data_IF_394771550618
#
_entry.id   IF_394771550618
#
_cell.length_a   1.000
_cell.length_b   1.000
_cell.length_c   1.000
_cell.angle_alpha   90.00
_cell.angle_beta   90.00
_cell.angle_gamma   90.00
#
_symmetry.space_group_name_H-M   'P 1'
#
loop_
_entity.id
_entity.type
_entity.pdbx_description
1 polymer ?
#
# COMPACT_ATOMS: atom_id res chain seq x y z
N UNK A 1 -13.77 -41.83 -26.54
CA UNK A 1 -14.90 -40.49 -27.06
C UNK A 1 -13.98 -39.54 -27.38
N UNK A 2 -13.75 -39.38 -28.25
CA UNK A 2 -12.53 -37.96 -28.64
C UNK A 2 -13.19 -36.51 -28.66
N UNK A 3 -12.77 -36.31 -27.93
CA UNK A 3 -13.24 -34.43 -27.26
C UNK A 3 -12.36 -34.01 -28.72
N UNK A 4 -13.24 -33.07 -29.52
CA UNK A 4 -12.72 -32.69 -30.64
C UNK A 4 -12.47 -30.76 -29.89
N UNK A 5 -11.06 -30.67 -30.02
CA UNK A 5 -10.75 -28.88 -29.36
C UNK A 5 -11.08 -28.48 -30.84
N UNK A 6 -12.20 -27.59 -30.69
CA UNK A 6 -13.00 -26.91 -31.45
C UNK A 6 -12.42 -24.97 -31.06
N UNK A 7 -11.08 -25.00 -31.47
CA UNK A 7 -10.90 -23.68 -31.58
C UNK A 7 -11.38 -22.88 -32.16
N UNK A 8 -12.33 -21.56 -31.64
CA UNK A 8 -12.48 -20.25 -32.03
C UNK A 8 -11.96 -19.56 -33.15
N UNK A 9 -12.13 -19.50 -34.55
CA UNK A 9 -11.34 -18.30 -34.82
C UNK A 9 -11.16 -16.92 -34.89
N UNK A 10 -10.55 -16.17 -34.98
CA UNK A 10 -10.41 -14.88 -35.08
C UNK A 10 -11.82 -14.19 -35.50
N UNK A 11 -12.23 -14.63 -36.59
CA UNK A 11 -13.10 -14.12 -37.69
C UNK A 11 -14.39 -14.94 -37.36
N UNK A 12 -14.48 -15.86 -36.62
CA UNK A 12 -15.75 -16.36 -35.56
C UNK A 12 -15.95 -15.19 -34.73
N UNK A 13 -15.15 -14.91 -33.81
CA UNK A 13 -15.06 -13.67 -32.94
C UNK A 13 -15.64 -12.65 -33.28
N UNK A 14 -14.93 -12.00 -34.20
CA UNK A 14 -15.32 -10.49 -35.08
C UNK A 14 -16.70 -10.57 -35.28
N UNK A 15 -17.26 -11.47 -35.91
CA UNK A 15 -18.59 -11.96 -36.30
C UNK A 15 -19.29 -12.01 -35.24
N UNK A 16 -19.04 -12.78 -33.92
CA UNK A 16 -19.97 -12.72 -32.44
C UNK A 16 -20.09 -11.12 -31.86
N UNK A 17 -18.83 -10.53 -32.14
CA UNK A 17 -19.06 -9.12 -31.52
C UNK A 17 -19.62 -7.96 -31.93
N UNK A 18 -19.93 -8.38 -33.68
CA UNK A 18 -20.19 -7.47 -34.58
C UNK A 18 -22.14 -7.48 -34.44
N UNK A 19 -22.22 -8.81 -34.24
CA UNK A 19 -23.61 -9.42 -33.76
C UNK A 19 -24.00 -8.75 -32.79
N UNK A 20 -23.66 -8.74 -31.48
CA UNK A 20 -23.39 -8.25 -30.35
C UNK A 20 -23.41 -6.54 -30.01
N UNK A 21 -22.97 -6.01 -30.95
CA UNK A 21 -22.91 -4.54 -31.63
C UNK A 21 -24.05 -4.15 -32.04
N UNK A 22 -24.72 -4.92 -32.92
CA UNK A 22 -26.27 -4.67 -33.34
C UNK A 22 -27.50 -4.88 -32.79
N UNK A 23 -27.13 -5.55 -31.71
CA UNK A 23 -28.17 -5.74 -30.58
C UNK A 23 -28.90 -4.26 -30.20
N UNK A 24 -30.07 -4.00 -30.54
CA UNK A 24 -30.70 -2.36 -30.02
C UNK A 24 -31.40 -2.49 -28.77
N UNK A 25 -32.11 -3.23 -28.23
CA UNK A 25 -32.55 -3.86 -27.10
C UNK A 25 -31.75 -4.53 -25.96
N UNK A 26 -31.88 -3.78 -24.87
CA UNK A 26 -31.00 -4.39 -23.24
C UNK A 26 -31.37 -6.38 -23.10
N UNK A 27 -32.31 -5.97 -23.25
CA UNK A 27 -33.13 -7.62 -23.20
C UNK A 27 -32.39 -9.10 -24.02
N UNK A 28 -32.14 -8.23 -25.20
CA UNK A 28 -31.42 -8.89 -26.46
C UNK A 28 -30.47 -9.05 -26.29
N UNK A 29 -29.30 -7.75 -25.84
CA UNK A 29 -28.41 -8.17 -25.66
C UNK A 29 -27.63 -9.08 -24.21
N UNK A 30 -28.80 -9.29 -23.11
CA UNK A 30 -28.26 -10.20 -22.18
C UNK A 30 -28.55 -11.59 -22.88
N UNK A 31 -29.69 -11.97 -23.29
CA UNK A 31 -29.61 -13.20 -24.43
C UNK A 31 -28.53 -13.40 -25.31
N UNK A 32 -28.14 -12.65 -26.11
CA UNK A 32 -26.84 -12.80 -26.77
C UNK A 32 -25.30 -12.75 -26.01
N UNK A 33 -25.83 -12.82 -24.85
CA UNK A 33 -24.49 -12.49 -23.56
C UNK A 33 -24.41 -14.25 -23.65
N UNK A 34 -25.51 -14.49 -22.73
CA UNK A 34 -25.50 -15.45 -21.99
C UNK A 34 -25.63 -17.10 -23.08
N UNK A 35 -25.85 -16.49 -25.15
CA UNK A 35 -25.28 -17.52 -26.11
C UNK A 35 -24.24 -17.51 -25.89
N UNK A 36 -23.21 -16.31 -25.93
CA UNK A 36 -21.81 -16.17 -26.36
C UNK A 36 -21.29 -16.81 -25.00
N UNK A 37 -21.77 -16.86 -23.64
CA UNK A 37 -20.99 -16.90 -22.93
C UNK A 37 -21.23 -18.77 -22.86
N UNK A 38 -22.20 -19.45 -23.21
CA UNK A 38 -22.76 -20.79 -23.24
C UNK A 38 -22.12 -21.14 -24.69
N UNK A 39 -21.70 -20.78 -25.60
CA UNK A 39 -20.96 -20.74 -26.83
C UNK A 39 -19.19 -21.10 -26.54
N UNK A 40 -18.59 -20.23 -25.63
CA UNK A 40 -17.58 -20.03 -25.34
C UNK A 40 -16.87 -21.33 -24.47
N UNK A 41 -17.95 -21.39 -23.07
CA UNK A 41 -17.73 -22.47 -22.39
C UNK A 41 -18.08 -23.84 -23.15
N UNK A 42 -18.51 -23.90 -24.02
CA UNK A 42 -18.68 -25.31 -24.98
C UNK A 42 -17.47 -25.90 -26.06
N UNK A 43 -16.47 -24.24 -26.23
CA UNK A 43 -15.25 -25.03 -26.74
C UNK A 43 -14.25 -25.39 -26.05
N UNK A 44 -14.30 -24.93 -24.84
CA UNK A 44 -13.22 -25.85 -23.88
C UNK A 44 -11.91 -24.88 -23.60
N UNK A 45 -12.05 -23.52 -24.02
CA UNK A 45 -10.80 -23.17 -23.92
C UNK A 45 -10.64 -22.66 -22.33
N UNK A 46 -9.65 -23.65 -21.61
CA UNK A 46 -9.20 -23.14 -20.01
C UNK A 46 -7.87 -21.67 -20.66
N UNK A 47 -8.56 -21.00 -20.14
CA UNK A 47 -7.57 -19.84 -19.67
C UNK A 47 -7.50 -18.72 -20.38
N UNK A 48 -8.81 -18.36 -19.96
CA UNK A 48 -9.36 -17.04 -19.89
C UNK A 48 -9.27 -16.70 -18.23
N UNK A 49 -8.81 -16.00 -17.63
CA UNK A 49 -8.98 -16.22 -16.30
C UNK A 49 -10.47 -15.69 -15.79
N UNK A 50 -11.37 -16.74 -15.57
CA UNK A 50 -12.37 -16.51 -15.01
C UNK A 50 -12.47 -15.77 -13.87
N UNK A 51 -12.18 -14.56 -13.56
CA UNK A 51 -12.94 -13.88 -12.75
C UNK A 51 -14.05 -14.10 -13.35
N UNK A 52 -15.18 -14.52 -12.35
CA UNK A 52 -16.46 -14.67 -12.08
C UNK A 52 -17.07 -12.93 -12.22
N UNK A 53 -18.09 -12.30 -12.41
CA UNK A 53 -18.34 -11.17 -12.12
C UNK A 53 -19.13 -11.62 -10.91
N UNK A 54 -18.73 -11.41 -9.86
CA UNK A 54 -19.15 -11.32 -8.52
C UNK A 54 -20.70 -10.79 -8.25
N UNK A 55 -21.67 -11.91 -8.33
CA UNK A 55 -23.11 -11.46 -8.42
C UNK A 55 -23.38 -10.30 -8.02
N UNK A 56 -24.00 -9.27 -8.15
CA UNK A 56 -24.74 -8.31 -7.98
C UNK A 56 -25.56 -8.59 -6.53
N UNK A 57 -26.23 -9.25 -6.32
CA UNK A 57 -27.03 -9.90 -5.20
C UNK A 57 -25.57 -9.47 -4.25
N UNK A 58 -24.45 -10.00 -4.41
CA UNK A 58 -23.74 -9.73 -3.11
C UNK A 58 -23.05 -8.42 -2.38
N UNK A 59 -23.62 -7.46 -3.57
CA UNK A 59 -23.77 -5.63 -3.15
C UNK A 59 -24.28 -5.70 -1.74
N UNK A 60 -25.58 -5.98 -1.77
CA UNK A 60 -26.34 -5.80 -0.59
C UNK A 60 -26.52 -6.36 0.83
N UNK A 61 -25.76 -7.33 0.91
CA UNK A 61 -25.24 -7.89 2.22
C UNK A 61 -23.77 -7.76 2.72
N UNK A 62 -23.21 -7.12 2.61
CA UNK A 62 -21.74 -6.39 2.73
C UNK A 62 -21.87 -5.52 4.19
N UNK A 63 -21.18 -6.14 5.16
CA UNK A 63 -20.98 -5.84 6.78
C UNK A 63 -19.37 -4.83 6.73
N UNK A 64 -19.72 -3.70 7.72
CA UNK A 64 -18.64 -3.22 8.15
C UNK A 64 -18.11 -4.38 9.46
N UNK A 65 -16.62 -3.60 10.06
CA UNK A 65 -16.17 -4.63 10.79
C UNK A 65 -16.89 -4.35 12.48
N UNK A 66 -17.32 -3.06 12.38
CA UNK A 66 -18.40 -3.94 13.20
C UNK A 66 -19.72 -4.37 13.24
N UNK A 67 -20.35 -4.79 12.54
CA UNK A 67 -21.71 -5.26 12.30
C UNK A 67 -20.91 -6.81 12.41
N UNK A 68 -19.65 -7.05 11.66
CA UNK A 68 -19.47 -8.43 11.56
C UNK A 68 -19.22 -8.70 13.26
N UNK A 69 -18.31 -7.56 14.07
CA UNK A 69 -17.61 -7.69 15.46
C UNK A 69 -19.04 -8.29 16.23
N UNK A 70 -20.21 -7.27 16.36
CA UNK A 70 -21.18 -7.77 17.00
C UNK A 70 -21.86 -8.79 16.86
N UNK A 71 -21.94 -9.44 15.80
CA UNK A 71 -22.74 -10.58 15.37
C UNK A 71 -21.95 -11.44 16.27
N UNK A 72 -20.29 -11.88 15.90
CA UNK A 72 -19.76 -12.55 16.86
C UNK A 72 -19.28 -12.64 17.86
N UNK A 73 -19.97 -11.30 18.36
CA UNK A 73 -20.12 -11.52 20.18
C UNK A 73 -18.38 -11.29 20.58
N UNK A 74 -17.54 -10.82 19.73
CA UNK A 74 -16.10 -10.89 20.12
C UNK A 74 -15.84 -9.99 21.11
N UNK A 75 -14.57 -10.19 22.21
CA UNK A 75 -14.39 -9.27 23.19
C UNK A 75 -13.15 -8.83 23.12
N UNK A 76 -12.51 -7.75 23.33
CA UNK A 76 -11.37 -7.39 23.61
C UNK A 76 -11.05 -7.96 25.66
N UNK A 77 -9.72 -8.84 25.20
CA UNK A 77 -9.32 -9.30 26.17
C UNK A 77 -7.75 -8.18 26.95
N UNK A 78 -7.48 -8.71 28.00
CA UNK A 78 -6.09 -8.41 28.72
C UNK A 78 -5.24 -8.63 27.79
N UNK A 79 -3.95 -7.96 27.08
CA UNK A 79 -2.81 -8.99 26.49
C UNK A 79 -2.98 -7.89 25.40
N UNK A 80 -2.40 -8.46 24.07
CA UNK A 80 -2.54 -7.88 22.99
C UNK A 80 -3.77 -8.48 21.72
N UNK A 81 -4.46 -7.71 21.38
CA UNK A 81 -5.72 -8.06 20.40
C UNK A 81 -4.50 -7.48 19.49
N UNK A 82 -4.77 -8.92 18.51
CA UNK A 82 -4.31 -8.46 17.04
C UNK A 82 -6.03 -8.48 16.00
N UNK A 83 -6.53 -7.12 15.55
CA UNK A 83 -7.06 -6.82 14.55
C UNK A 83 -7.39 -6.92 13.29
N UNK A 84 -7.40 -7.83 12.79
CA UNK A 84 -7.41 -7.87 10.78
C UNK A 84 -8.10 -7.82 10.26
N UNK A 85 -8.44 -6.65 8.85
CA UNK A 85 -9.76 -6.10 8.90
C UNK A 85 -9.40 -5.16 7.38
N UNK A 86 -9.87 -5.76 6.31
CA UNK A 86 -9.66 -5.05 5.10
C UNK A 86 -10.07 -3.31 5.00
N UNK A 87 -8.84 -2.74 3.91
CA UNK A 87 -8.83 -1.57 3.87
C UNK A 87 -10.83 -1.23 3.33
N UNK A 88 -11.49 -0.16 4.19
CA UNK A 88 -12.68 0.08 3.79
C UNK A 88 -13.69 -0.30 4.59
N UNK A 89 -13.07 -1.42 5.27
CA UNK A 89 -14.13 -2.22 6.18
C UNK A 89 -14.49 -1.10 7.68
N UNK A 90 -14.12 -0.15 8.35
CA UNK A 90 -14.88 0.63 8.73
C UNK A 90 -14.01 0.63 9.76
N UNK A 91 -12.30 0.52 10.43
CA UNK A 91 -11.78 0.28 11.19
C UNK A 91 -12.00 1.76 12.45
N UNK A 92 -11.71 2.63 12.19
CA UNK A 92 -11.90 3.85 12.54
C UNK A 92 -13.36 3.94 13.90
N UNK A 93 -14.52 3.81 12.44
CA UNK A 93 -15.55 3.81 13.20
C UNK A 93 -15.46 2.35 13.89
N UNK A 94 -15.15 1.58 13.84
CA UNK A 94 -15.58 0.56 14.70
C UNK A 94 -14.60 0.85 16.23
N UNK A 95 -13.85 1.42 16.61
CA UNK A 95 -12.42 1.61 17.39
C UNK A 95 -13.68 3.16 18.24
N UNK A 96 -14.06 4.14 17.54
CA UNK A 96 -14.39 4.64 18.45
C UNK A 96 -15.98 4.80 18.80
N UNK A 97 -16.84 3.74 17.84
CA UNK A 97 -18.30 3.45 18.43
C UNK A 97 -18.61 2.08 18.83
N UNK A 98 -17.71 1.24 18.88
CA UNK A 98 -17.65 0.02 19.40
C UNK A 98 -16.62 0.02 20.50
N UNK A 99 -15.25 -0.16 20.45
CA UNK A 99 -14.24 -0.43 21.33
C UNK A 99 -14.54 0.10 22.48
N UNK A 100 -14.41 1.73 22.31
CA UNK A 100 -14.71 2.54 23.36
C UNK A 100 -15.65 2.66 23.87
N UNK A 101 -16.88 2.64 23.32
CA UNK A 101 -18.05 2.71 24.15
C UNK A 101 -18.29 1.51 25.29
N UNK A 102 -17.96 -0.01 24.34
CA UNK A 102 -18.55 -0.98 24.90
C UNK A 102 -17.14 -0.98 26.35
N UNK A 103 -16.29 -1.04 26.67
CA UNK A 103 -15.50 -0.82 27.27
C UNK A 103 -15.37 0.13 28.46
N UNK A 104 -16.42 1.00 28.31
CA UNK A 104 -16.42 2.59 29.26
C UNK A 104 -14.84 2.39 30.19
N UNK A 105 -13.87 2.95 29.36
CA UNK A 105 -12.54 2.81 30.30
C UNK A 105 -12.60 4.19 30.03
N UNK A 106 -11.38 4.81 31.36
CA UNK A 106 -10.79 5.43 31.53
C UNK A 106 -9.53 5.66 31.02
N UNK A 107 -8.93 7.00 30.66
CA UNK A 107 -6.95 6.13 30.08
C UNK A 107 -6.75 5.71 29.09
N UNK A 108 -7.76 6.18 27.85
CA UNK A 108 -6.84 5.29 26.83
C UNK A 108 -6.37 5.92 26.14
N UNK A 109 -5.88 5.30 25.31
CA UNK A 109 -4.27 6.11 24.16
C UNK A 109 -5.02 5.31 23.12
N UNK A 110 -5.14 6.36 21.98
CA UNK A 110 -5.43 5.96 20.45
C UNK A 110 -3.93 6.39 19.84
N UNK A 111 -3.53 5.39 19.06
CA UNK A 111 -1.87 5.57 18.15
C UNK A 111 -2.57 5.52 16.97
N UNK A 112 -1.58 6.78 15.95
CA UNK A 112 -1.98 6.62 14.69
C UNK A 112 -0.68 6.85 14.31
N UNK A 113 -0.42 6.62 13.01
CA UNK A 113 0.44 6.70 12.00
C UNK A 113 1.21 8.16 11.96
N UNK A 114 0.23 9.06 11.66
CA UNK A 114 0.43 10.27 10.97
C UNK A 114 -0.14 11.31 11.33
N UNK A 115 0.36 12.50 11.22
CA UNK A 115 -0.42 13.75 11.98
C UNK A 115 -1.75 13.85 11.25
N UNK A 116 -1.12 13.65 9.70
CA UNK A 116 -2.64 14.01 9.07
C UNK A 116 -3.85 13.00 9.41
N UNK A 117 -3.81 11.95 10.01
CA UNK A 117 -4.51 11.09 10.54
C UNK A 117 -4.94 11.54 11.82
N UNK A 118 -4.25 11.72 12.51
CA UNK A 118 -4.61 12.67 14.20
C UNK A 118 -5.31 13.33 14.04
N UNK A 119 -5.15 14.70 12.87
CA UNK A 119 -5.67 15.56 12.32
C UNK A 119 -6.89 15.21 11.49
N UNK A 120 -7.65 14.08 10.93
CA UNK A 120 -8.55 14.00 10.73
C UNK A 120 -9.37 13.14 11.87
N UNK A 121 -9.19 13.05 12.88
CA UNK A 121 -9.56 12.51 14.00
C UNK A 121 -10.18 14.17 14.55
N UNK A 122 -9.20 14.94 14.69
CA UNK A 122 -9.40 16.27 15.34
C UNK A 122 -10.56 16.83 14.84
N UNK A 123 -10.49 16.73 13.50
CA UNK A 123 -11.45 17.64 12.93
C UNK A 123 -12.90 16.73 12.19
N UNK A 124 -12.86 15.70 12.93
CA UNK A 124 -14.00 14.92 13.09
C UNK A 124 -15.28 14.91 14.74
N UNK A 125 -16.35 16.03 13.93
CA UNK A 125 -17.14 16.67 15.22
C UNK A 125 -17.85 15.69 15.68
N UNK A 126 -17.74 13.86 15.74
CA UNK A 126 -18.16 12.85 16.06
C UNK A 126 -17.68 12.62 17.20
N UNK A 127 -15.97 12.72 17.03
CA UNK A 127 -15.00 12.09 17.90
C UNK A 127 -14.23 13.13 18.76
N UNK A 128 -14.32 14.24 18.30
CA UNK A 128 -13.33 15.34 18.58
C UNK A 128 -14.04 15.74 20.35
N UNK A 129 -15.46 15.60 20.65
CA UNK A 129 -15.44 16.01 21.63
C UNK A 129 -15.27 15.01 23.13
N UNK A 130 -14.95 13.81 22.53
CA UNK A 130 -13.95 13.00 23.37
C UNK A 130 -12.45 12.60 23.46
N UNK A 131 -11.76 13.33 22.69
CA UNK A 131 -10.33 12.89 22.28
C UNK A 131 -9.72 14.73 23.10
N UNK A 132 -8.44 14.59 23.54
CA UNK A 132 -7.75 15.30 23.71
C UNK A 132 -6.30 15.06 22.93
N UNK A 133 -5.98 16.11 22.22
CA UNK A 133 -4.74 16.34 21.25
C UNK A 133 -3.54 17.19 22.18
N UNK A 134 -2.38 16.58 21.94
CA UNK A 134 -0.95 17.51 22.13
C UNK A 134 -0.60 17.99 21.08
N UNK A 135 -0.12 19.19 20.97
CA UNK A 135 0.53 20.09 20.20
C UNK A 135 2.24 19.76 20.52
N UNK A 136 2.74 20.01 19.38
CA UNK A 136 4.33 19.89 19.77
C UNK A 136 4.82 20.04 20.86
N UNK A 137 4.74 21.54 21.24
CA UNK A 137 4.85 22.48 22.27
C UNK A 137 4.49 21.84 23.89
N UNK A 138 3.40 21.20 23.89
CA UNK A 138 2.96 20.10 24.96
C UNK A 138 3.58 19.23 24.77
N UNK A 139 3.91 18.38 23.68
CA UNK A 139 4.88 17.30 24.17
C UNK A 139 6.10 17.93 24.54
N UNK A 140 7.05 18.77 23.73
CA UNK A 140 8.47 19.26 24.43
C UNK A 140 8.35 19.28 25.91
N UNK A 141 7.39 19.93 26.36
CA UNK A 141 7.10 20.69 27.56
C UNK A 141 7.31 19.24 28.58
N UNK A 142 6.28 18.08 27.82
CA UNK A 142 6.15 16.72 28.76
C UNK A 142 7.64 15.60 28.75
N UNK A 143 8.17 16.21 27.59
CA UNK A 143 10.12 15.55 27.02
C UNK A 143 11.06 15.95 28.36
N UNK A 144 10.44 17.56 28.52
CA UNK A 144 11.42 18.39 28.97
C UNK A 144 11.28 18.27 30.55
N UNK A 145 10.92 17.73 31.06
CA UNK A 145 9.81 17.47 32.55
C UNK A 145 9.58 18.42 32.46
N UNK A 146 8.82 19.34 32.05
CA UNK A 146 8.16 20.83 32.17
C UNK A 146 6.90 20.98 32.74
N UNK A 147 6.11 19.67 32.76
CA UNK A 147 4.72 19.39 32.75
C UNK A 147 4.84 18.07 33.30
N UNK A 148 3.78 17.52 34.16
CA UNK A 148 3.39 15.89 34.47
C UNK A 148 2.45 15.98 33.95
N UNK A 149 2.42 15.20 32.96
CA UNK A 149 1.12 14.88 32.47
C UNK A 149 0.45 13.13 33.19
N UNK A 150 -0.88 13.37 32.47
CA UNK A 150 -1.78 12.24 32.64
C UNK A 150 -2.03 11.87 33.94
N UNK A 151 -3.11 12.83 34.38
CA UNK A 151 -3.24 12.61 35.92
C UNK A 151 -4.27 13.45 36.82
N UNK A 152 -4.19 14.52 36.50
CA UNK A 152 -4.88 15.73 37.11
C UNK A 152 -6.26 16.17 35.98
N UNK A 153 -7.40 15.36 36.65
CA UNK A 153 -8.41 15.76 35.10
C UNK A 153 -8.48 15.94 34.40
N UNK A 154 -8.73 14.78 33.72
CA UNK A 154 -8.57 14.60 31.98
C UNK A 154 -10.90 14.71 32.40
N UNK A 155 -11.06 15.72 31.93
CA UNK A 155 -12.23 16.66 32.28
C UNK A 155 -12.94 15.00 31.66
N UNK A 156 -14.06 15.67 30.85
CA UNK A 156 -15.04 14.37 30.09
C UNK A 156 -13.93 13.29 29.04
N UNK A 157 -12.76 14.31 28.77
CA UNK A 157 -12.11 14.13 27.67
C UNK A 157 -11.15 12.24 27.98
N UNK A 158 -11.96 11.20 27.41
CA UNK A 158 -11.38 10.05 27.55
C UNK A 158 -10.16 9.69 27.30
N UNK A 159 -10.32 10.17 25.93
CA UNK A 159 -9.19 9.59 24.85
C UNK A 159 -7.84 10.34 24.23
N UNK A 160 -6.72 9.92 24.83
CA UNK A 160 -5.32 10.26 24.27
C UNK A 160 -5.34 10.33 22.84
N UNK A 161 -5.44 11.11 21.88
CA UNK A 161 -5.09 10.90 20.47
C UNK A 161 -3.35 10.99 20.11
N UNK A 162 -2.62 10.12 19.71
CA UNK A 162 -0.95 10.94 19.60
C UNK A 162 -0.43 10.17 18.35
N UNK A 163 0.42 10.37 17.73
CA UNK A 163 1.17 9.82 16.80
C UNK A 163 2.37 8.64 17.29
N UNK A 164 2.65 7.67 16.94
CA UNK A 164 3.76 6.90 17.54
C UNK A 164 4.91 7.29 17.81
N UNK A 165 5.12 8.15 16.96
CA UNK A 165 6.56 8.79 17.10
C UNK A 165 6.23 10.12 18.62
N UNK A 166 4.91 10.72 19.15
CA UNK A 166 4.75 11.31 19.82
C UNK A 166 5.00 10.53 21.06
N UNK A 167 3.95 9.36 20.94
CA UNK A 167 4.28 8.21 22.12
C UNK A 167 5.54 7.86 22.63
N UNK A 168 6.72 7.43 21.41
CA UNK A 168 7.69 7.09 21.67
C UNK A 168 8.53 8.04 22.44
N UNK A 169 8.46 9.37 21.87
CA UNK A 169 9.22 10.21 22.71
C UNK A 169 9.32 10.67 24.06
N UNK A 170 8.11 10.51 24.53
CA UNK A 170 7.30 10.34 26.13
C UNK A 170 7.82 9.34 26.84
N UNK A 171 7.63 8.00 25.86
CA UNK A 171 8.14 6.97 26.23
C UNK A 171 9.20 6.53 26.91
N UNK A 172 10.22 7.05 25.98
CA UNK A 172 12.10 6.98 26.17
C UNK A 172 12.48 7.79 27.04
N UNK A 173 11.80 8.50 27.88
CA UNK A 173 12.23 9.84 28.53
C UNK A 173 11.02 9.42 29.89
N UNK A 174 9.89 9.87 30.12
CA UNK A 174 8.94 9.62 30.67
C UNK A 174 7.78 8.22 30.83
N UNK A 175 8.36 7.05 31.19
CA UNK A 175 7.88 5.62 30.91
C UNK A 175 7.08 5.64 31.72
N UNK A 176 6.75 6.53 33.11
CA UNK A 176 5.69 6.38 34.17
C UNK A 176 4.67 6.65 33.66
N UNK A 177 4.55 7.70 32.82
CA UNK A 177 3.64 8.79 32.29
C UNK A 177 2.26 7.77 31.88
N UNK A 178 2.40 6.74 31.28
CA UNK A 178 1.20 5.59 30.75
C UNK A 178 1.01 4.50 31.68
N UNK A 179 1.58 4.71 32.77
CA UNK A 179 1.56 3.47 34.15
C UNK A 179 -0.37 3.12 34.15
N UNK A 180 -1.16 4.33 34.20
CA UNK A 180 -2.02 4.35 34.64
C UNK A 180 -3.67 3.91 33.17
N UNK A 181 -2.49 4.14 32.13
CA UNK A 181 -3.57 3.34 30.64
C UNK A 181 -4.42 1.84 30.99
N UNK A 182 -5.37 2.22 30.71
CA UNK A 182 -6.50 0.89 30.42
C UNK A 182 -6.36 0.19 28.97
N UNK A 183 -6.00 1.04 28.16
CA UNK A 183 -6.54 0.19 26.94
C UNK A 183 -5.37 1.34 26.01
N UNK A 184 -4.75 0.75 25.19
CA UNK A 184 -3.83 1.06 24.15
C UNK A 184 -4.30 1.03 22.46
N UNK A 185 -5.26 1.57 21.89
CA UNK A 185 -5.18 1.62 20.03
C UNK A 185 -4.41 1.72 19.72
N UNK A 186 -4.01 0.79 18.46
CA UNK A 186 -2.47 1.11 17.66
C UNK A 186 -3.36 1.12 16.22
N UNK A 187 -3.83 2.27 15.73
CA UNK A 187 -4.21 2.05 14.29
C UNK A 187 -2.96 1.52 13.39
N UNK A 188 -3.24 0.99 12.25
CA UNK A 188 -2.21 0.62 10.84
C UNK A 188 -0.95 0.40 11.87
N UNK A 189 -1.01 -0.60 12.74
CA UNK A 189 -0.38 -1.09 14.34
C UNK A 189 0.92 -1.65 13.15
N UNK A 190 1.10 -1.81 12.03
CA UNK A 190 2.34 -2.34 11.41
C UNK A 190 3.73 -1.29 11.02
N UNK A 191 2.93 0.23 11.02
CA UNK A 191 3.16 1.17 10.57
C UNK A 191 4.46 1.95 11.82
N UNK A 192 4.23 1.55 12.96
CA UNK A 192 5.11 1.22 14.58
C UNK A 192 6.14 0.86 13.94
N UNK A 193 6.54 -0.84 13.48
CA UNK A 193 7.49 -1.45 13.02
C UNK A 193 8.16 -0.72 12.13
N UNK A 194 7.57 -0.66 10.74
CA UNK A 194 8.41 0.06 9.65
C UNK A 194 9.16 1.21 9.89
N UNK A 195 8.23 2.44 10.62
CA UNK A 195 9.17 3.21 11.09
C UNK A 195 9.77 3.08 11.89
N UNK A 196 10.39 2.02 12.88
CA UNK A 196 11.43 1.57 13.56
C UNK A 196 12.78 1.18 12.25
N UNK A 197 12.63 1.10 11.57
CA UNK A 197 13.50 0.33 10.51
C UNK A 197 13.93 1.95 9.81
N UNK A 198 12.99 2.52 9.48
CA UNK A 198 13.31 3.77 8.56
C UNK A 198 13.82 4.92 9.15
N UNK A 199 13.33 5.21 10.66
CA UNK A 199 13.59 6.32 11.05
C UNK A 199 14.19 6.28 12.55
N UNK A 200 14.27 5.20 13.21
CA UNK A 200 15.20 5.53 14.30
C UNK A 200 16.72 5.06 13.86
N UNK A 201 17.55 5.75 14.56
CA UNK A 201 19.02 5.92 14.44
C UNK A 201 19.80 5.18 15.99
N UNK A 202 20.67 4.89 16.36
CA UNK A 202 21.64 4.68 17.39
C UNK A 202 21.41 5.43 18.67
N UNK A 203 21.26 6.43 18.21
CA UNK A 203 20.92 7.45 19.47
C UNK A 203 19.63 7.84 19.61
N UNK A 204 18.92 7.85 19.11
CA UNK A 204 17.48 8.18 18.59
C UNK A 204 16.56 6.95 18.46
N UNK A 205 15.78 6.20 19.43
CA UNK A 205 15.30 4.82 18.91
C UNK A 205 13.18 5.21 20.04
N UNK A 206 12.81 6.06 18.80
CA UNK A 206 11.42 6.70 19.24
C UNK A 206 10.93 5.74 18.96
N UNK A 207 10.93 5.22 18.04
CA UNK A 207 9.43 3.73 17.54
C UNK A 207 9.74 2.80 18.17
N UNK A 208 10.94 1.96 18.43
CA UNK A 208 11.45 1.03 19.22
C UNK A 208 10.54 1.37 20.72
N UNK A 209 11.13 2.73 21.42
CA UNK A 209 10.08 3.04 22.65
C UNK A 209 9.34 2.84 22.42
N UNK A 210 8.36 3.47 21.50
CA UNK A 210 6.71 3.11 21.54
C UNK A 210 6.49 1.45 21.49
N UNK A 211 6.97 0.77 20.82
CA UNK A 211 6.92 -1.12 20.76
C UNK A 211 7.52 -1.09 21.99
N UNK A 212 8.27 -0.81 22.47
CA UNK A 212 8.41 -1.73 23.83
C UNK A 212 7.74 -1.37 25.19
N UNK A 213 7.40 -0.21 24.75
CA UNK A 213 6.00 0.38 25.85
C UNK A 213 4.81 -0.09 25.66
N UNK A 214 4.57 -0.33 24.45
CA UNK A 214 3.26 -0.78 24.53
C UNK A 214 3.28 -2.37 24.53
N UNK A 215 4.35 -3.21 24.62
CA UNK A 215 4.26 -4.39 24.91
C UNK A 215 4.32 -4.54 26.67
N UNK A 216 5.26 -3.86 27.39
CA UNK A 216 5.31 -4.03 28.64
C UNK A 216 3.68 -3.21 29.46
N UNK A 217 2.60 -2.29 28.38
CA UNK A 217 1.33 -1.87 29.27
C UNK A 217 0.45 -3.18 29.00
N UNK A 218 0.92 -3.96 27.77
CA UNK A 218 -0.11 -5.49 27.82
C UNK A 218 -0.19 -6.12 28.65
N UNK A 219 1.06 -5.92 29.73
CA UNK A 219 1.04 -6.97 30.79
C UNK A 219 -0.03 -6.66 31.76
N UNK A 220 -1.01 -5.67 31.76
CA UNK A 220 -1.73 -4.83 33.22
C UNK A 220 -2.95 -3.93 31.99
N UNK A 221 -3.14 -4.24 30.88
CA UNK A 221 -4.33 -3.00 29.97
C UNK A 221 -4.41 -3.57 29.03
N UNK A 222 -5.54 -3.46 28.14
CA UNK A 222 -5.83 -4.64 26.64
C UNK A 222 -5.08 -3.12 25.60
N UNK A 223 -4.59 -4.05 24.70
CA UNK A 223 -3.79 -3.65 23.70
C UNK A 223 -4.40 -4.25 22.61
N UNK A 224 -4.75 -3.21 21.07
CA UNK A 224 -5.78 -3.70 20.69
C UNK A 224 -4.84 -2.93 19.22
N UNK A 225 -4.12 -4.12 18.36
CA UNK A 225 -3.70 -3.94 16.92
C UNK A 225 -4.54 -3.70 15.84
N UNK A 226 -4.79 -2.44 15.38
CA UNK A 226 -5.81 -2.61 13.93
C UNK A 226 -4.61 -2.53 12.47
N UNK A 227 -4.74 -3.87 11.54
CA UNK A 227 -4.48 -4.20 10.70
C UNK A 227 -4.97 -4.41 9.19
N UNK A 228 -4.73 -3.55 8.03
CA UNK A 228 -5.35 -4.53 7.03
C UNK A 228 -3.76 -5.25 6.43
N UNK A 229 -2.10 -5.17 7.04
CA UNK A 229 -1.32 -5.85 6.35
C UNK A 229 -0.32 -6.09 7.34
N UNK A 230 -1.20 -7.52 8.21
CA UNK A 230 -0.68 -8.74 9.22
C UNK A 230 0.47 -9.15 9.13
N UNK A 231 1.49 -9.05 7.65
CA UNK A 231 2.42 -10.22 7.76
C UNK A 231 3.88 -9.11 8.36
N UNK A 232 3.72 -7.95 8.30
CA UNK A 232 4.73 -7.26 9.51
C UNK A 232 4.79 -6.97 10.76
N UNK A 233 3.53 -7.34 11.32
CA UNK A 233 3.23 -7.07 12.79
C UNK A 233 3.79 -7.92 13.21
N UNK A 234 5.20 -7.52 14.15
CA UNK A 234 6.30 -8.36 15.00
C UNK A 234 5.53 -7.91 16.64
N UNK A 235 4.80 -8.01 17.26
CA UNK A 235 4.62 -7.52 19.05
C UNK A 235 5.10 -9.22 19.12
N UNK A 236 5.20 -9.27 20.34
CA UNK A 236 5.72 -10.02 21.08
C UNK A 236 4.06 -10.64 21.54
N UNK A 237 4.06 -11.80 21.91
CA UNK A 237 2.92 -12.18 22.90
C UNK A 237 1.67 -11.58 22.56
N UNK A 238 1.07 -11.51 21.67
CA UNK A 238 -0.05 -11.64 20.99
C UNK A 238 -1.21 -12.64 21.76
N UNK A 239 -2.09 -11.78 22.23
CA UNK A 239 -2.56 -12.70 23.03
C UNK A 239 -4.01 -13.60 22.08
N UNK A 240 -4.21 -12.83 21.45
CA UNK A 240 -5.69 -13.13 20.56
C UNK A 240 -5.45 -12.52 19.55
N UNK A 241 -6.17 -12.94 18.39
CA UNK A 241 -6.10 -13.31 16.72
C UNK A 241 -7.59 -12.96 16.52
N UNK A 242 -8.05 -11.67 15.91
CA UNK A 242 -9.50 -11.80 15.25
C UNK A 242 -9.37 -11.24 13.87
N UNK A 243 -9.61 -12.46 13.14
CA UNK A 243 -9.15 -12.11 11.60
C UNK A 243 -10.44 -12.11 10.72
N UNK A 244 -10.75 -10.57 10.33
CA UNK A 244 -12.02 -10.88 9.33
C UNK A 244 -11.36 -10.52 7.62
N UNK A 245 -10.33 -11.11 7.23
CA UNK A 245 -9.65 -10.45 5.81
C UNK A 245 -10.46 -11.65 5.11
N UNK A 246 -10.34 -12.49 5.13
CA UNK A 246 -11.25 -13.75 4.72
C UNK A 246 -12.71 -13.76 4.81
N UNK A 247 -13.20 -12.68 5.51
CA UNK A 247 -14.78 -12.93 5.66
C UNK A 247 -15.18 -12.12 4.29
N UNK A 248 -16.62 -13.41 3.64
CA UNK A 248 -17.06 -12.84 2.63
C UNK A 248 -17.64 -11.67 2.42
N UNK A 249 -18.12 -11.80 3.45
CA UNK A 249 -19.45 -10.58 3.52
C UNK A 249 -18.62 -8.91 4.04
N UNK A 250 -17.94 -8.84 4.37
CA UNK A 250 -16.94 -7.66 4.70
C UNK A 250 -16.97 -6.93 4.02
N UNK A 251 -16.99 -5.27 4.37
CA UNK A 251 -17.28 -4.13 3.65
C UNK A 251 -15.49 -4.12 2.97
N UNK A 252 -15.52 -4.13 1.80
CA UNK A 252 -13.91 -4.06 1.22
C UNK A 252 -14.26 -3.17 0.27
N UNK A 253 -13.25 -2.31 -0.43
CA UNK A 253 -12.39 -1.66 -1.39
C UNK A 253 -12.96 -2.17 -2.51
N UNK A 254 -13.40 -2.31 -3.91
CA UNK A 254 -13.02 -3.69 -4.86
C UNK A 254 -12.47 -2.70 -6.25
N UNK A 255 -11.89 -3.76 -7.14
CA UNK A 255 -11.75 -3.42 -8.08
C UNK A 255 -12.00 -3.87 -9.39
N UNK A 256 -12.62 -3.72 -10.42
CA UNK A 256 -13.48 -4.40 -11.61
C UNK A 256 -12.45 -5.01 -12.33
N UNK A 257 -10.87 -4.45 -12.38
CA UNK A 257 -10.02 -5.32 -12.84
C UNK A 257 -8.69 -5.00 -12.48
N UNK A 258 -7.66 -5.94 -11.89
CA UNK A 258 -6.10 -5.68 -11.62
C UNK A 258 -5.41 -5.95 -12.81
N UNK A 259 -4.90 -4.76 -12.90
CA UNK A 259 -3.79 -5.34 -13.89
C UNK A 259 -2.25 -5.04 -13.12
N UNK A 260 -1.32 -5.97 -13.78
CA UNK A 260 0.14 -5.99 -13.32
C UNK A 260 1.05 -5.33 -14.75
N UNK A 261 1.73 -5.10 -13.95
CA UNK A 261 3.09 -4.86 -15.13
C UNK A 261 4.58 -4.25 -14.44
N UNK A 262 5.47 -4.80 -15.31
CA UNK A 262 7.13 -4.89 -14.86
C UNK A 262 7.07 -3.72 -15.29
N UNK A 263 7.45 -3.08 -16.39
CA UNK A 263 8.18 -1.74 -16.90
C UNK A 263 7.54 -0.67 -16.79
N UNK A 264 8.39 0.49 -16.05
CA UNK A 264 7.92 2.08 -16.13
C UNK A 264 7.62 2.27 -17.26
N UNK A 265 7.78 1.38 -18.59
CA UNK A 265 7.40 2.49 -20.06
C UNK A 265 6.11 2.43 -19.93
N UNK A 266 5.37 0.96 -19.27
CA UNK A 266 3.67 0.80 -19.52
C UNK A 266 3.27 1.72 -18.58
N UNK A 267 3.83 2.85 -18.06
CA UNK A 267 3.14 4.23 -17.06
C UNK A 267 2.90 5.18 -18.24
N UNK A 268 3.21 5.17 -19.21
CA UNK A 268 2.99 6.14 -20.43
C UNK A 268 2.13 5.37 -21.63
N UNK A 269 2.03 4.22 -21.81
CA UNK A 269 0.81 3.73 -22.08
C UNK A 269 -0.70 3.80 -21.46
N UNK A 270 -0.32 3.52 -20.59
CA UNK A 270 -1.60 2.88 -19.35
C UNK A 270 -2.04 5.14 -19.18
N UNK A 271 -1.51 5.80 -19.17
CA UNK A 271 -1.59 7.60 -19.65
C UNK A 271 -1.85 8.23 -20.55
N UNK A 272 -1.57 7.25 -21.87
CA UNK A 272 -2.41 7.34 -23.05
C UNK A 272 -3.86 6.63 -23.20
N UNK A 273 -3.71 5.47 -23.26
CA UNK A 273 -4.78 5.17 -22.59
C UNK A 273 -5.88 5.60 -21.84
N UNK A 274 -5.50 5.83 -20.71
CA UNK A 274 -6.49 6.87 -20.13
C UNK A 274 -7.07 8.58 -20.52
N UNK A 275 -5.79 8.86 -21.69
CA UNK A 275 -6.50 10.18 -22.67
C UNK A 275 -7.66 10.00 -23.42
N UNK A 276 -7.81 8.51 -23.52
CA UNK A 276 -8.61 7.77 -24.65
C UNK A 276 -10.21 7.93 -23.86
N UNK A 277 -9.96 7.45 -22.68
CA UNK A 277 -11.25 7.54 -21.90
C UNK A 277 -11.68 8.93 -21.50
N UNK A 278 -10.60 9.90 -20.71
CA UNK A 278 -11.19 11.03 -20.53
C UNK A 278 -11.74 11.83 -21.74
N UNK A 279 -11.60 11.62 -22.71
CA UNK A 279 -12.03 12.44 -24.10
C UNK A 279 -13.75 11.64 -24.55
N UNK A 280 -14.16 10.50 -23.67
CA UNK A 280 -15.44 10.26 -23.54
C UNK A 280 -16.20 10.52 -22.54
N UNK A 281 -15.68 10.52 -21.17
CA UNK A 281 -15.93 10.76 -20.21
C UNK A 281 -15.53 11.35 -18.84
N UNK A 282 -15.87 12.00 -18.02
CA UNK A 282 -15.33 12.97 -17.18
C UNK A 282 -14.75 11.82 -15.97
N UNK A 283 -13.58 11.71 -15.81
CA UNK A 283 -13.15 10.38 -14.94
C UNK A 283 -11.64 11.13 -14.20
N UNK A 284 -11.39 10.41 -13.31
CA UNK A 284 -9.77 11.02 -12.85
C UNK A 284 -9.22 9.44 -12.57
N UNK A 285 -7.69 10.22 -12.76
CA UNK A 285 -7.36 8.80 -12.59
C UNK A 285 -6.05 9.06 -10.92
N UNK A 286 -5.71 8.32 -10.03
CA UNK A 286 -4.72 8.41 -9.19
C UNK A 286 -3.42 7.73 -9.35
N UNK A 287 -2.34 8.30 -9.53
CA UNK A 287 -0.91 7.73 -9.40
C UNK A 287 -0.13 7.80 -8.30
N UNK A 288 0.50 6.45 -7.96
CA UNK A 288 1.33 6.25 -6.92
C UNK A 288 2.49 5.99 -7.16
N UNK A 289 3.99 6.98 -7.13
CA UNK A 289 5.38 6.31 -7.12
C UNK A 289 5.73 7.08 -5.85
N UNK A 290 7.55 6.12 -5.45
CA UNK A 290 8.44 6.56 -4.35
C UNK A 290 9.11 7.55 -4.59
N UNK A 291 9.20 7.75 -5.70
CA UNK A 291 10.30 9.25 -6.29
C UNK A 291 9.29 10.86 -6.18
N UNK A 292 10.25 11.65 -5.99
CA UNK A 292 9.61 12.93 -6.63
C UNK A 292 10.05 13.09 -7.98
N UNK A 293 11.63 12.52 -8.59
CA UNK A 293 12.14 12.55 -9.54
C UNK A 293 10.73 11.73 -10.61
N UNK A 294 10.35 10.75 -10.36
CA UNK A 294 9.17 9.94 -11.11
C UNK A 294 8.15 10.76 -10.72
N UNK A 295 7.72 11.32 -10.04
CA UNK A 295 6.67 12.25 -9.96
C UNK A 295 6.66 12.86 -10.98
N UNK A 296 7.18 13.78 -11.29
CA UNK A 296 7.60 14.89 -12.35
C UNK A 296 7.95 14.57 -13.31
N UNK A 297 8.59 13.57 -14.03
CA UNK A 297 8.45 12.36 -14.85
C UNK A 297 7.01 12.38 -15.52
N UNK A 298 6.31 11.32 -14.42
CA UNK A 298 4.98 11.19 -15.31
C UNK A 298 4.07 12.46 -15.16
N UNK A 299 3.91 13.63 -14.28
CA UNK A 299 3.40 14.50 -14.75
C UNK A 299 3.79 15.30 -16.22
N UNK A 300 4.84 15.16 -16.26
CA UNK A 300 5.71 16.01 -17.95
C UNK A 300 5.08 14.85 -18.73
N UNK A 301 5.23 13.65 -18.81
CA UNK A 301 4.67 12.64 -19.78
C UNK A 301 2.57 12.60 -19.79
N UNK A 302 2.15 13.25 -18.56
CA UNK A 302 0.83 13.48 -18.49
C UNK A 302 0.24 14.69 -19.47
N UNK A 303 1.30 15.78 -19.34
CA UNK A 303 0.83 17.02 -20.09
C UNK A 303 1.26 16.85 -21.24
N UNK A 304 2.45 16.47 -21.78
CA UNK A 304 2.79 15.90 -23.61
C UNK A 304 2.11 15.14 -24.38
N UNK A 305 0.67 14.65 -23.19
CA UNK A 305 -0.69 13.89 -24.31
C UNK A 305 -1.80 14.81 -24.07
N UNK A 306 -1.51 15.89 -22.91
CA UNK A 306 -2.78 16.87 -23.09
C UNK A 306 -3.89 16.54 -21.76
N UNK A 307 -3.03 15.50 -20.89
CA UNK A 307 -3.65 15.83 -19.77
C UNK A 307 -3.67 16.60 -18.52
N UNK A 308 -4.67 17.11 -17.62
CA UNK A 308 -3.98 18.00 -16.71
C UNK A 308 -3.71 17.27 -15.41
N UNK A 309 -2.17 17.51 -15.19
CA UNK A 309 -1.97 16.01 -14.13
C UNK A 309 -0.99 17.47 -12.67
N UNK A 310 -0.90 17.06 -11.61
CA UNK A 310 -0.58 17.88 -10.32
C UNK A 310 0.31 16.48 -9.82
N UNK A 311 1.66 16.90 -9.17
CA UNK A 311 2.13 16.23 -8.80
C UNK A 311 2.30 16.43 -7.41
N UNK A 312 2.23 15.88 -6.40
CA UNK A 312 2.13 16.33 -4.83
C UNK A 312 2.97 15.36 -3.85
N UNK A 313 3.79 15.80 -2.85
CA UNK A 313 4.30 14.94 -2.11
C UNK A 313 4.75 16.03 -0.74
N UNK A 314 5.64 15.66 0.12
CA UNK A 314 5.78 16.54 1.52
C UNK A 314 6.21 17.51 1.52
N UNK A 315 4.94 18.73 2.29
CA UNK A 315 5.89 20.01 2.77
C UNK A 315 6.62 20.05 3.09
N UNK A 316 7.29 19.26 4.32
CA UNK A 316 9.16 19.40 4.34
C UNK A 316 10.12 19.37 3.82
N UNK A 317 9.89 19.05 2.38
CA UNK A 317 11.28 18.79 1.45
C UNK A 317 11.59 20.11 0.73
N UNK A 318 12.58 20.13 1.41
CA UNK A 318 13.17 21.79 0.90
C UNK A 318 13.91 21.82 -0.48
N UNK A 319 14.23 20.91 -0.89
CA UNK A 319 15.14 20.67 -1.50
C UNK A 319 13.81 20.77 -2.82
N UNK A 320 13.11 20.23 -2.56
CA UNK A 320 11.82 20.48 -4.03
C UNK A 320 10.68 20.95 -3.01
N UNK A 321 10.63 22.46 -3.41
CA UNK A 321 9.63 22.85 -3.04
C UNK A 321 8.23 23.31 -3.81
N UNK A 322 7.38 23.00 -3.22
CA UNK A 322 5.62 23.20 -4.15
C UNK A 322 5.75 24.30 -4.69
N UNK A 323 4.96 23.95 -5.61
CA UNK A 323 4.14 25.67 -6.32
C UNK A 323 3.12 25.91 -5.18
N UNK A 324 2.46 27.41 -5.98
CA UNK A 324 1.72 27.63 -5.01
C UNK A 324 0.53 26.95 -5.51
N UNK A 325 0.19 26.63 -6.80
CA UNK A 325 -0.92 25.79 -7.16
C UNK A 325 -0.83 24.51 -6.92
N UNK A 326 0.26 23.36 -6.49
CA UNK A 326 0.45 22.10 -5.95
C UNK A 326 0.54 22.31 -4.39
N UNK A 327 0.44 23.40 -3.33
CA UNK A 327 0.27 23.49 -2.31
C UNK A 327 -1.82 23.86 -2.11
N UNK A 328 -2.08 24.87 -2.93
CA UNK A 328 -3.89 24.87 -2.71
C UNK A 328 -4.19 23.55 -3.44
N UNK A 329 -3.39 22.61 -4.22
CA UNK A 329 -4.44 21.47 -4.62
C UNK A 329 -3.90 20.83 -3.38
N UNK A 330 -3.35 20.62 -2.57
CA UNK A 330 -2.60 19.93 -1.50
C UNK A 330 -3.63 19.91 -0.24
N UNK A 331 -3.92 21.05 -0.07
CA UNK A 331 -4.93 21.68 0.74
C UNK A 331 -6.07 21.58 0.62
N UNK A 332 -6.52 21.50 -0.52
CA UNK A 332 -7.85 20.88 -1.08
C UNK A 332 -7.98 19.46 -0.50
N UNK A 333 -7.18 18.49 -0.94
CA UNK A 333 -6.68 16.88 -0.89
C UNK A 333 -6.93 16.74 0.33
N UNK A 334 -6.22 17.21 1.62
CA UNK A 334 -6.11 16.91 2.56
C UNK A 334 -7.10 17.13 3.67
N UNK A 335 -7.93 18.30 3.04
CA UNK A 335 -8.97 19.41 4.28
C UNK A 335 -10.65 19.12 3.60
N UNK A 336 -10.62 18.32 2.27
CA UNK A 336 -11.70 18.32 1.68
C UNK A 336 -11.80 17.13 1.42
N UNK A 337 -10.46 16.10 0.88
CA UNK A 337 -10.77 14.83 0.54
C UNK A 337 -10.99 14.94 -1.11
N UNK A 338 -10.77 16.17 -1.48
CA UNK A 338 -11.05 16.39 -3.15
C UNK A 338 -9.86 16.53 -4.10
N UNK A 339 -9.61 15.98 -5.46
CA UNK A 339 -8.78 16.25 -6.64
C UNK A 339 -10.05 17.47 -6.96
N UNK A 340 -9.42 18.87 -7.39
CA UNK A 340 -9.77 20.01 -8.28
C UNK A 340 -10.27 19.24 -9.32
N UNK A 341 -11.72 19.81 -9.66
CA UNK A 341 -12.40 19.51 -10.98
C UNK A 341 -11.73 19.43 -12.33
N UNK A 342 -10.45 20.61 -12.25
CA UNK A 342 -9.59 20.86 -13.67
C UNK A 342 -8.45 20.32 -13.88
N UNK A 343 -8.74 19.24 -12.96
CA UNK A 343 -7.32 17.72 -13.12
C UNK A 343 -7.58 16.72 -13.10
N UNK A 344 -7.41 15.85 -14.09
CA UNK A 344 -7.52 14.96 -15.06
C UNK A 344 -6.79 13.56 -14.02
N UNK A 345 -5.34 13.89 -13.37
CA UNK A 345 -4.30 13.13 -12.76
C UNK A 345 -3.74 13.94 -11.81
N UNK A 346 -4.15 13.03 -10.54
CA UNK A 346 -3.57 12.87 -9.08
C UNK A 346 -1.83 12.29 -9.01
N UNK A 347 -0.92 12.78 -9.11
CA UNK A 347 0.30 11.90 -8.74
C UNK A 347 0.65 12.38 -7.22
N UNK A 348 0.89 11.38 -6.91
CA UNK A 348 1.26 11.26 -5.19
C UNK A 348 2.33 10.54 -5.02
N UNK A 349 3.42 10.69 -4.01
CA UNK A 349 4.37 9.85 -3.36
C UNK A 349 4.25 9.58 -1.98
N UNK A 350 5.37 8.48 -1.48
CA UNK A 350 5.14 7.85 -0.26
C UNK A 350 4.67 8.91 1.04
N UNK A 351 5.32 10.55 1.08
CA UNK A 351 4.72 11.16 2.06
C UNK A 351 3.51 11.19 2.22
N UNK A 352 2.63 11.15 1.04
CA UNK A 352 0.87 11.03 1.33
C UNK A 352 0.37 9.87 1.05
N UNK A 353 1.17 9.06 1.37
CA UNK A 353 0.56 7.04 1.45
C UNK A 353 0.00 7.17 2.66
N UNK A 354 -0.27 7.73 3.79
CA UNK A 354 -0.77 7.77 4.96
C UNK A 354 -1.64 9.08 5.38
N UNK A 355 -2.57 9.22 5.46
CA UNK A 355 -3.70 10.33 6.14
C UNK A 355 -4.05 11.22 4.86
N UNK A 356 -4.45 10.86 3.88
CA UNK A 356 -5.26 11.53 2.54
C UNK A 356 -6.46 10.66 2.16
N UNK A 357 -7.21 11.09 2.31
CA UNK A 357 -8.70 10.13 1.89
C UNK A 357 -8.86 10.82 0.76
N UNK A 358 -9.37 10.47 -0.16
CA UNK A 358 -9.63 11.15 -1.38
C UNK A 358 -10.99 10.33 -1.61
N UNK A 359 -12.34 11.04 -1.82
CA UNK A 359 -13.57 11.15 -2.03
C UNK A 359 -14.51 11.57 -3.24
N UNK A 360 -13.55 11.55 -4.37
CA UNK A 360 -14.12 11.79 -6.00
C UNK A 360 -14.72 10.63 -6.22
N UNK A 361 -16.05 10.96 -6.49
CA UNK A 361 -16.65 10.10 -7.12
C UNK A 361 -16.38 9.87 -8.87
N UNK A 362 -15.63 10.19 -9.41
CA UNK A 362 -15.00 10.56 -10.67
C UNK A 362 -13.70 9.54 -11.10
N UNK A 363 -12.66 9.00 -9.59
CA UNK A 363 -11.64 8.28 -10.13
C UNK A 363 -12.07 7.02 -10.37
N UNK A 364 -11.62 6.85 -11.64
CA UNK A 364 -11.76 5.23 -12.07
C UNK A 364 -10.62 4.52 -12.04
N UNK A 365 -9.58 5.09 -12.19
CA UNK A 365 -8.22 4.43 -12.29
C UNK A 365 -6.99 4.99 -11.17
N UNK A 366 -6.81 3.78 -10.75
CA UNK A 366 -5.33 3.72 -9.89
C UNK A 366 -4.46 3.14 -10.22
N UNK A 367 -3.09 3.99 -10.29
CA UNK A 367 -2.09 3.26 -10.58
C UNK A 367 -0.70 3.32 -9.49
N UNK A 368 -0.48 1.93 -8.86
CA UNK A 368 0.78 2.11 -7.65
C UNK A 368 1.86 1.51 -8.83
N UNK A 369 3.05 2.99 -8.55
CA UNK A 369 4.51 2.43 -9.23
C UNK A 369 5.06 1.89 -8.11
N UNK A 370 5.06 0.95 -7.39
CA UNK A 370 6.09 0.17 -6.34
C UNK A 370 5.67 -1.11 -6.13
N UNK A 371 6.36 -1.86 -6.12
CA UNK A 371 6.79 -3.81 -5.65
C UNK A 371 6.03 -3.96 -4.49
N UNK A 372 5.76 -3.04 -3.23
CA UNK A 372 5.79 -3.55 -2.38
C UNK A 372 4.47 -3.52 -1.81
N UNK A 373 3.89 -4.91 -1.54
CA UNK A 373 2.52 -4.77 -1.48
C UNK A 373 1.90 -4.20 -0.57
N UNK A 374 2.45 -4.03 0.61
CA UNK A 374 2.11 -2.90 1.46
C UNK A 374 1.77 -1.50 0.97
N UNK A 375 2.65 -1.36 0.13
CA UNK A 375 2.28 0.36 -0.85
C UNK A 375 1.37 0.69 -1.38
N UNK A 376 1.44 -0.84 -2.03
CA UNK A 376 0.12 -1.14 -3.19
C UNK A 376 -1.12 -0.98 -2.38
N UNK A 377 -1.60 -1.71 -1.30
CA UNK A 377 -2.47 -1.82 -0.58
C UNK A 377 -3.08 -0.28 0.35
N UNK A 378 -1.88 0.12 0.76
CA UNK A 378 -2.19 1.53 0.92
C UNK A 378 -2.60 3.04 0.16
N UNK A 379 -1.65 2.77 -1.09
CA UNK A 379 -1.88 3.57 -2.16
C UNK A 379 -3.10 3.43 -2.37
N UNK A 380 -3.74 2.11 -3.23
CA UNK A 380 -4.87 1.85 -3.49
C UNK A 380 -6.32 2.45 -2.57
N UNK A 381 -6.23 2.44 -1.22
CA UNK A 381 -6.77 2.60 0.13
C UNK A 381 -7.56 4.06 0.20
N UNK A 382 -6.12 5.06 -0.60
CA UNK A 382 -6.47 6.56 -0.51
C UNK A 382 -7.55 6.70 -1.52
N UNK A 383 -8.70 5.78 -2.58
CA UNK A 383 -9.33 6.42 -3.14
C UNK A 383 -10.65 5.22 -2.22
N UNK A 384 -11.69 6.14 -1.63
CA UNK A 384 -12.33 5.63 -0.62
C UNK A 384 -14.16 5.07 -1.28
N UNK A 385 -13.56 4.26 -2.66
CA UNK A 385 -14.19 4.11 -3.45
C UNK A 385 -14.18 3.21 -4.12
N UNK A 386 -15.01 1.64 -4.82
CA UNK A 386 -14.65 1.40 -6.42
C UNK A 386 -14.06 1.59 -7.29
N UNK A 387 -13.37 1.46 -7.29
CA UNK A 387 -12.43 1.57 -9.02
C UNK A 387 -12.58 0.55 -10.05
N UNK A 388 -12.95 1.18 -11.37
CA UNK A 388 -12.55 0.06 -12.75
C UNK A 388 -11.48 -0.41 -12.94
N UNK A 389 -9.96 0.01 -12.77
CA UNK A 389 -8.66 -0.17 -12.55
C UNK A 389 -7.58 -0.16 -11.83
N UNK A 390 -7.27 -1.01 -10.97
CA UNK A 390 -6.27 -1.00 -10.73
C UNK A 390 -4.72 -1.46 -11.00
N UNK A 391 -4.00 -0.75 -11.85
CA UNK A 391 -2.36 -1.24 -12.00
C UNK A 391 -1.49 -1.08 -11.23
N UNK A 392 -1.00 -2.28 -10.82
CA UNK A 392 0.10 -2.50 -9.51
C UNK A 392 1.41 -3.16 -10.40
N UNK A 393 2.19 -2.61 -9.93
CA UNK A 393 3.78 -2.63 -10.54
C UNK A 393 4.19 -4.39 -9.51
N UNK A 394 4.42 -4.96 -10.33
CA UNK A 394 4.89 -6.49 -10.08
C UNK A 394 6.57 -6.67 -10.70
N UNK A 395 7.16 -7.75 -9.78
CA UNK A 395 8.93 -7.95 -9.79
C UNK A 395 8.29 -8.09 -11.52
N UNK A 396 9.94 -7.93 -11.75
CA UNK A 396 10.17 -8.75 -13.48
C UNK A 396 10.12 -10.04 -13.16
N UNK A 397 9.01 -10.79 -13.28
CA UNK A 397 9.68 -12.26 -13.18
C UNK A 397 10.56 -12.68 -14.22
N UNK A 398 11.63 -13.10 -13.76
CA UNK A 398 12.94 -13.22 -14.90
C UNK A 398 12.65 -14.73 -15.16
N UNK A 399 12.73 -14.76 -16.67
CA UNK A 399 12.29 -16.33 -17.09
C UNK A 399 13.81 -16.91 -17.52
N UNK A 400 14.55 -16.80 -16.92
CA UNK A 400 16.07 -16.83 -16.33
C UNK A 400 15.95 -17.93 -15.31
N UNK A 401 14.71 -17.69 -13.98
CA UNK A 401 15.24 -18.55 -13.20
C UNK A 401 14.84 -20.27 -13.41
N UNK A 402 14.55 -20.45 -13.99
CA UNK A 402 14.51 -22.00 -14.42
C UNK A 402 15.52 -22.95 -15.56
N UNK A 403 16.73 -22.10 -15.53
CA UNK A 403 17.50 -22.74 -16.42
C UNK A 403 18.30 -23.25 -15.37
N UNK A 404 18.89 -23.65 -14.75
CA UNK A 404 19.97 -24.31 -13.83
C UNK A 404 21.59 -24.37 -14.28
N UNK A 405 21.59 -23.08 -13.97
CA UNK A 405 23.23 -21.97 -14.35
C UNK A 405 24.40 -23.23 -13.62
N UNK A 406 25.36 -23.55 -14.29
CA UNK A 406 26.77 -24.19 -13.56
C UNK A 406 27.72 -23.10 -14.36
N UNK A 407 28.51 -22.50 -13.42
CA UNK A 407 29.74 -21.95 -13.30
C UNK A 407 30.74 -22.51 -13.70
N UNK A 408 32.13 -22.23 -14.38
CA UNK A 408 32.90 -23.07 -14.43
C UNK A 408 33.93 -22.59 -13.01
N UNK A 409 34.79 -23.39 -13.15
CA UNK A 409 35.36 -23.18 -11.47
C UNK A 409 36.57 -21.36 -11.28
N UNK A 410 37.07 -21.46 -12.68
CA UNK A 410 37.45 -20.22 -13.47
C UNK A 410 36.65 -18.91 -12.54
N UNK A 411 35.37 -18.85 -12.52
CA UNK A 411 34.71 -17.95 -12.53
C UNK A 411 34.14 -17.47 -10.68
N UNK A 412 34.79 -19.31 -9.88
CA UNK A 412 34.18 -19.29 -8.36
C UNK A 412 35.86 -18.92 -7.56
N UNK A 413 34.75 -17.78 -6.73
CA UNK A 413 36.49 -17.69 -5.42
C UNK A 413 37.29 -16.36 -5.80
N UNK A 414 37.64 -15.74 -7.21
CA UNK A 414 37.83 -14.96 -8.16
C UNK A 414 37.33 -13.60 -8.33
N UNK A 415 37.99 -12.68 -7.98
CA UNK A 415 37.73 -11.40 -7.60
C UNK A 415 37.52 -10.90 -9.24
N UNK A 416 36.02 -10.68 -9.89
CA UNK A 416 35.78 -10.13 -10.79
C UNK A 416 35.64 -8.31 -11.09
N UNK A 417 36.65 -7.86 -11.75
CA UNK A 417 36.24 -6.91 -12.26
C UNK A 417 35.32 -6.14 -13.30
N UNK A 418 34.55 -5.26 -13.10
CA UNK A 418 33.36 -5.09 -14.63
C UNK A 418 33.79 -5.86 -15.85
N UNK A 419 35.13 -5.74 -16.76
CA UNK A 419 35.55 -6.74 -17.86
C UNK A 419 35.17 -8.21 -17.42
N UNK A 420 35.62 -8.67 -16.24
CA UNK A 420 35.51 -9.99 -16.25
C UNK A 420 33.81 -10.53 -16.15
N UNK A 421 33.39 -9.42 -15.27
CA UNK A 421 31.67 -9.70 -15.30
C UNK A 421 30.87 -9.75 -16.65
N UNK A 422 30.95 -8.76 -17.83
CA UNK A 422 30.87 -8.69 -19.08
C UNK A 422 31.07 -10.57 -19.87
N UNK A 423 32.27 -10.47 -19.54
CA UNK A 423 32.65 -11.73 -20.07
C UNK A 423 31.88 -12.83 -19.63
N UNK A 424 31.62 -12.97 -18.36
CA UNK A 424 31.21 -14.03 -17.38
C UNK A 424 29.33 -13.58 -18.21
N UNK A 425 29.14 -12.81 -18.33
CA UNK A 425 27.67 -12.40 -19.17
C UNK A 425 27.54 -12.91 -20.26
N UNK A 426 28.59 -12.62 -21.34
CA UNK A 426 28.63 -13.44 -22.53
C UNK A 426 28.88 -14.92 -22.58
N UNK A 427 29.72 -15.60 -21.99
CA UNK A 427 29.50 -16.96 -21.86
C UNK A 427 28.33 -17.89 -21.36
N UNK A 428 27.76 -17.04 -20.26
CA UNK A 428 26.18 -17.27 -20.02
C UNK A 428 25.05 -16.97 -20.47
N UNK A 429 25.68 -16.12 -21.80
CA UNK A 429 24.67 -15.91 -23.18
C UNK A 429 23.20 -14.93 -22.42
N UNK A 430 23.61 -13.93 -21.11
CA UNK A 430 22.73 -13.39 -20.78
C UNK A 430 22.48 -11.86 -21.38
N UNK A 431 21.92 -11.74 -22.30
CA UNK A 431 21.27 -11.08 -23.41
C UNK A 431 20.48 -10.49 -22.65
N UNK A 432 20.02 -9.11 -23.28
CA UNK A 432 18.47 -8.42 -23.27
C UNK A 432 17.72 -8.60 -24.31
N UNK A 433 15.90 -8.77 -24.85
CA UNK A 433 15.71 -8.31 -26.19
C UNK A 433 15.77 -7.65 -27.33
N UNK A 434 17.27 -6.56 -26.74
CA UNK A 434 17.75 -6.44 -27.82
C UNK A 434 19.47 -6.57 -28.06
N UNK A 435 19.99 -7.54 -27.54
CA UNK A 435 20.89 -8.11 -28.27
C UNK A 435 22.26 -7.31 -27.51
N UNK A 436 22.07 -6.88 -26.29
CA UNK A 436 22.57 -6.45 -25.13
C UNK A 436 23.07 -7.13 -23.73
N UNK A 437 24.19 -7.11 -23.25
CA UNK A 437 24.50 -7.76 -21.98
C UNK A 437 23.89 -7.06 -21.39
N UNK A 438 23.30 -8.02 -20.41
CA UNK A 438 22.71 -7.86 -19.17
C UNK A 438 23.93 -6.68 -18.22
N UNK A 439 22.57 -6.08 -17.32
CA UNK A 439 23.24 -5.68 -16.32
C UNK A 439 24.03 -6.24 -15.28
N UNK A 440 25.15 -6.42 -14.27
CA UNK A 440 25.78 -6.70 -13.27
C UNK A 440 24.52 -6.95 -12.46
N UNK A 441 23.96 -5.95 -11.87
CA UNK A 441 22.81 -5.93 -11.20
C UNK A 441 21.63 -7.19 -11.13
N UNK A 442 21.12 -7.68 -12.57
CA UNK A 442 20.71 -8.90 -12.97
C UNK A 442 20.74 -9.67 -12.93
N UNK A 443 22.04 -10.04 -13.43
CA UNK A 443 23.14 -11.08 -13.42
C UNK A 443 23.08 -11.77 -12.33
N UNK A 444 23.72 -10.86 -11.19
CA UNK A 444 23.87 -11.52 -9.90
C UNK A 444 22.79 -11.75 -8.86
N UNK A 445 21.62 -10.89 -9.06
CA UNK A 445 19.66 -12.27 -8.83
C UNK A 445 19.86 -13.17 -9.13
N UNK A 446 20.11 -13.61 -10.72
CA UNK A 446 20.58 -14.99 -11.01
C UNK A 446 20.65 -15.63 -10.61
N UNK A 447 22.12 -15.70 -10.35
CA UNK A 447 23.14 -16.13 -9.45
C UNK A 447 22.72 -16.28 -8.15
N UNK A 448 22.33 -15.28 -7.42
CA UNK A 448 22.08 -15.62 -6.49
C UNK A 448 20.67 -16.56 -5.85
N UNK A 449 19.80 -16.53 -7.16
CA UNK A 449 18.29 -17.36 -7.38
C UNK A 449 18.72 -18.80 -7.51
N UNK A 450 20.16 -18.98 -8.32
CA UNK A 450 20.81 -21.00 -8.31
C UNK A 450 22.16 -21.04 -7.48
N UNK A 451 21.27 -20.32 -6.03
CA UNK A 451 22.41 -21.05 -5.04
C UNK A 451 23.97 -20.44 -4.65
N UNK A 452 24.45 -19.64 -5.65
CA UNK A 452 25.53 -18.76 -5.51
C UNK A 452 25.55 -17.78 -4.61
N UNK A 453 26.57 -17.43 -3.93
CA UNK A 453 26.50 -16.70 -3.25
C UNK A 453 27.38 -15.11 -3.30
N UNK A 454 27.02 -13.97 -3.52
CA UNK A 454 28.08 -12.92 -4.31
C UNK A 454 28.55 -12.25 -3.24
N UNK A 455 29.64 -11.51 -2.90
CA UNK A 455 30.06 -10.77 -2.16
C UNK A 455 31.14 -9.79 -2.93
N UNK A 456 30.53 -8.12 -2.66
CA UNK A 456 30.82 -7.32 -3.42
C UNK A 456 32.08 -6.26 -2.29
N UNK A 457 33.04 -5.52 -3.14
CA UNK A 457 34.13 -5.15 -2.24
C UNK A 457 34.86 -4.28 -3.12
N UNK A 458 35.55 -3.49 -2.89
CA UNK A 458 36.70 -2.22 -3.61
C UNK A 458 37.75 -3.06 -3.63
N UNK A 459 38.54 -2.94 -4.22
CA UNK A 459 40.11 -3.58 -4.34
C UNK A 459 40.80 -2.43 -5.27
N UNK A 460 41.82 -1.80 -4.49
CA UNK A 460 43.00 -1.06 -5.53
C UNK A 460 43.68 -2.13 -6.72
N UNK A 461 43.38 -1.70 -8.15
CA UNK A 461 44.05 -2.96 -8.61
C UNK A 461 44.40 -1.64 -10.22
N UNK A 462 45.81 -1.67 -10.28
CA UNK A 462 46.43 -0.80 -11.31
C UNK A 462 46.61 0.82 -10.86
N UNK A 463 47.02 0.59 -9.28
CA UNK A 463 46.44 1.89 -8.60
C UNK A 463 44.71 2.75 -8.84
N UNK A 464 44.74 1.89 -9.36
CA UNK A 464 42.82 2.98 -9.06
C UNK A 464 42.26 1.84 -8.64
N UNK A 465 40.80 2.58 -7.72
CA UNK A 465 40.08 2.02 -6.95
C UNK A 465 38.57 1.15 -7.83
N UNK A 466 39.05 0.25 -7.84
CA UNK A 466 37.65 -0.45 -8.20
C UNK A 466 36.89 -1.70 -7.60
N UNK A 467 35.72 -1.57 -8.11
CA UNK A 467 34.71 -2.28 -7.25
C UNK A 467 34.77 -3.62 -8.02
N UNK A 468 34.69 -4.81 -7.28
CA UNK A 468 35.09 -6.29 -7.53
C UNK A 468 33.62 -6.99 -6.98
N UNK A 469 33.25 -8.08 -7.67
CA UNK A 469 32.20 -8.89 -7.14
C UNK A 469 33.18 -10.30 -6.88
N UNK A 470 33.14 -11.62 -5.68
CA UNK A 470 33.07 -12.91 -6.20
C UNK A 470 32.40 -13.45 -5.46
N UNK A 471 32.09 -14.51 -6.70
CA UNK A 471 31.18 -16.04 -6.60
C UNK A 471 31.49 -16.79 -5.97
N UNK A 472 30.54 -17.29 -4.78
CA UNK A 472 30.91 -18.73 -4.47
C UNK A 472 29.86 -19.48 -3.99
N UNK A 473 29.84 -20.76 -4.21
CA UNK A 473 28.88 -21.81 -3.82
C UNK A 473 28.25 -21.71 -2.38
#
# INVERSE_FOLDING_TARGET
MSKHNTSITIDELKILIDELRGAKDKIESKIYLDEFMSKIDSLGTKKVIQEEPENIELLQDQKTLNELWNEKQYKIKQGINLVIAPCGSGKTYFTFNTLIKEEKLENIVYLCDTRNLKNAVLLDETYHPYCRFYSKDDINNIVNGKTTVFGESIGENKITVMTYAQFGMIAEKHSETFENVKMIICDEAHQAIDYQRKFDKDDERIYRSAVIKINKISEKAKVVLLTATPDIIKFDNITNIFDFSNEQNIKRLRENKVITYTSSKEIKRVVTEFKKLTDQKKVKMLIYTDRIKTVNEIVKGCHDVGLKAVGLWSLNNKDNAMSTYQLETLNSVISKGLIPDELDILVINASLQTGVNIKNNDIDWVLVNSINKVTQIQARSRVRKDIDKLYIKAEETEEFIEKKIILEDKWLNTPLTTVDKNKLCEELGFYDEKDRLLKWSRVSKILLANDYKIKDSTKQIEGKRSRISIISI
#
